data_IF_811323313044
#
_entry.id   IF_811323313044
#
_cell.length_a   1.000
_cell.length_b   1.000
_cell.length_c   1.000
_cell.angle_alpha   90.00
_cell.angle_beta   90.00
_cell.angle_gamma   90.00
#
_symmetry.space_group_name_H-M   'P 1'
#
loop_
_entity.id
_entity.type
_entity.pdbx_description
1 polymer ?
#
# COMPACT_ATOMS: atom_id res chain seq x y z
N UNK A 1 12.97 -34.98 13.78
CA UNK A 1 13.32 -34.23 12.78
C UNK A 1 12.89 -32.82 13.19
N UNK A 2 13.98 -32.11 12.79
CA UNK A 2 14.14 -31.01 13.09
C UNK A 2 13.48 -29.80 11.88
N UNK A 3 12.08 -29.33 12.57
CA UNK A 3 11.33 -28.61 11.85
C UNK A 3 12.12 -27.58 11.34
N UNK A 4 12.20 -26.85 10.61
CA UNK A 4 12.95 -25.55 10.36
C UNK A 4 12.17 -24.61 10.32
N UNK A 5 11.61 -24.19 11.74
CA UNK A 5 10.56 -23.22 12.14
C UNK A 5 11.32 -21.66 10.89
N UNK A 6 11.06 -21.59 10.29
CA UNK A 6 11.16 -20.45 9.31
C UNK A 6 10.06 -19.74 10.19
N UNK A 7 9.54 -18.78 10.60
CA UNK A 7 8.83 -17.67 11.10
C UNK A 7 8.94 -16.23 10.43
N UNK A 8 7.76 -16.05 9.39
CA UNK A 8 7.76 -14.56 9.17
C UNK A 8 7.33 -13.39 10.50
N UNK A 9 7.94 -12.53 10.54
CA UNK A 9 7.91 -11.46 11.87
C UNK A 9 6.59 -10.29 11.14
N UNK A 10 5.74 -10.68 12.19
CA UNK A 10 4.36 -10.20 11.61
C UNK A 10 4.09 -9.13 12.46
N UNK A 11 5.29 -7.67 12.65
CA UNK A 11 5.51 -6.93 13.01
C UNK A 11 4.56 -5.80 12.10
N UNK A 12 3.15 -5.54 12.82
CA UNK A 12 2.87 -4.08 12.03
C UNK A 12 3.52 -2.84 11.35
N UNK A 13 3.39 -2.23 10.23
CA UNK A 13 4.02 -1.68 9.15
C UNK A 13 5.52 -2.77 8.57
N UNK A 14 5.46 -3.76 8.80
CA UNK A 14 6.77 -4.56 8.21
C UNK A 14 5.92 -5.75 7.79
N UNK A 15 4.63 -6.34 7.94
CA UNK A 15 4.54 -7.83 7.13
C UNK A 15 2.80 -7.01 6.78
N UNK A 16 2.07 -7.26 6.06
CA UNK A 16 0.56 -6.00 5.88
C UNK A 16 0.22 -6.64 4.73
N UNK A 17 -0.97 -6.66 4.39
CA UNK A 17 -1.61 -6.51 3.37
C UNK A 17 -2.36 -5.62 2.96
N UNK A 18 -1.85 -5.26 1.33
CA UNK A 18 -2.98 -4.12 0.61
C UNK A 18 -3.93 -5.06 -0.18
N UNK A 19 -5.27 -4.82 0.02
CA UNK A 19 -6.39 -5.39 -0.84
C UNK A 19 -6.31 -3.66 -2.09
N UNK A 20 -6.11 -4.42 -3.34
CA UNK A 20 -6.32 -3.57 -4.25
C UNK A 20 -8.08 -3.49 -5.05
N UNK A 21 -9.02 -2.52 -5.16
CA UNK A 21 -10.45 -2.71 -5.76
C UNK A 21 -10.59 -1.15 -6.12
N UNK A 22 -11.71 -0.99 -6.91
CA UNK A 22 -12.74 -0.15 -6.67
C UNK A 22 -13.48 0.18 -5.26
N UNK A 23 -13.81 1.60 -5.17
CA UNK A 23 -14.33 1.96 -4.19
C UNK A 23 -15.86 1.46 -3.65
N UNK A 24 -16.31 0.73 -4.77
CA UNK A 24 -17.62 -0.20 -4.44
C UNK A 24 -17.25 -1.59 -3.79
N UNK A 25 -15.90 -1.97 -4.50
CA UNK A 25 -15.65 -2.88 -4.57
C UNK A 25 -14.80 -3.59 -2.87
N UNK A 26 -14.12 -2.66 -2.49
CA UNK A 26 -13.39 -2.71 -1.55
C UNK A 26 -14.56 -1.97 -0.19
N UNK A 27 -15.74 -1.35 -0.08
CA UNK A 27 -16.89 -0.62 0.24
C UNK A 27 -17.58 -2.17 1.26
N UNK A 28 -17.73 -3.10 0.14
CA UNK A 28 -18.34 -4.38 0.52
C UNK A 28 -17.18 -5.09 1.59
N UNK A 29 -16.06 -5.12 1.22
CA UNK A 29 -14.55 -5.94 2.07
C UNK A 29 -15.20 -5.11 3.36
N UNK A 30 -15.09 -3.89 3.72
CA UNK A 30 -15.81 -3.27 4.96
C UNK A 30 -16.46 -3.89 5.75
N UNK A 31 -17.72 -4.75 4.99
CA UNK A 31 -18.63 -5.61 5.80
C UNK A 31 -18.03 -7.06 6.05
N UNK A 32 -17.51 -7.46 5.34
CA UNK A 32 -17.11 -8.98 5.39
C UNK A 32 -14.99 -8.67 5.39
N UNK A 33 -14.35 -8.59 6.21
CA UNK A 33 -13.01 -8.76 6.62
C UNK A 33 -12.09 -9.20 6.02
N UNK A 34 -11.12 -9.85 4.94
CA UNK A 34 -10.49 -10.54 4.36
C UNK A 34 -9.48 -11.28 6.07
N UNK A 35 -9.69 -12.31 5.97
CA UNK A 35 -8.91 -13.25 7.45
C UNK A 35 -7.95 -14.14 6.34
N UNK A 36 -6.59 -13.16 6.34
CA UNK A 36 -5.40 -13.68 5.95
C UNK A 36 -4.90 -14.02 7.58
N UNK A 37 -4.44 -15.17 7.60
CA UNK A 37 -3.69 -15.72 8.99
C UNK A 37 -2.09 -16.00 8.40
N UNK A 38 -1.23 -16.29 9.27
CA UNK A 38 -0.02 -16.48 9.30
C UNK A 38 0.13 -17.01 10.57
N UNK A 39 0.59 -18.58 10.77
CA UNK A 39 1.38 -19.01 11.88
C UNK A 39 0.09 -18.56 12.95
N UNK A 40 -0.97 -19.00 12.48
CA UNK A 40 -2.46 -18.10 13.66
C UNK A 40 -2.79 -16.86 14.17
N UNK A 41 -1.54 -16.17 13.59
CA UNK A 41 -1.84 -14.65 13.67
C UNK A 41 -2.92 -13.95 12.76
N UNK A 42 -3.42 -13.07 12.91
CA UNK A 42 -3.95 -12.19 11.73
C UNK A 42 -2.94 -11.51 10.99
N UNK A 43 -3.52 -11.28 9.72
CA UNK A 43 -2.29 -10.46 8.93
C UNK A 43 -2.88 -8.94 9.16
N UNK A 44 -1.98 -7.83 9.05
CA UNK A 44 -2.74 -6.45 9.61
C UNK A 44 -3.40 -5.56 7.86
N UNK A 45 -4.13 -5.42 7.33
CA UNK A 45 -4.61 -4.91 6.30
C UNK A 45 -4.01 -3.39 6.21
N UNK A 46 -3.23 -3.06 5.57
CA UNK A 46 -3.27 -1.12 5.42
C UNK A 46 -3.70 -0.50 3.81
N UNK A 47 -3.75 0.55 4.03
CA UNK A 47 -4.50 1.64 2.89
C UNK A 47 -3.70 1.83 1.73
N UNK A 48 -2.24 1.79 1.83
CA UNK A 48 -1.06 2.43 1.09
C UNK A 48 0.21 1.82 1.58
N UNK A 49 0.61 1.24 0.58
CA UNK A 49 2.04 0.78 0.42
C UNK A 49 2.98 1.57 -0.62
N UNK A 50 4.69 1.49 -0.14
CA UNK A 50 5.79 2.27 -0.94
C UNK A 50 6.24 1.19 -1.40
N UNK A 51 6.15 0.98 -2.55
CA UNK A 51 6.57 -0.18 -3.97
C UNK A 51 7.47 0.53 -4.64
N UNK A 52 8.53 0.02 -4.82
CA UNK A 52 9.61 0.85 -5.69
C UNK A 52 9.84 2.24 -5.89
N UNK A 53 9.91 3.06 -4.73
CA UNK A 53 9.47 4.75 -4.56
C UNK A 53 8.30 4.81 -4.62
N UNK A 54 7.28 3.78 -5.50
CA UNK A 54 5.84 4.64 -5.68
C UNK A 54 5.16 4.66 -4.95
N UNK A 55 4.40 5.35 -4.32
CA UNK A 55 3.14 5.09 -3.10
C UNK A 55 1.76 4.58 -3.77
N UNK A 56 1.64 3.29 -3.29
CA UNK A 56 0.32 2.56 -3.94
C UNK A 56 -0.79 2.68 -2.56
N UNK A 57 -1.89 3.60 -3.21
CA UNK A 57 -2.82 3.41 -2.84
C UNK A 57 -3.79 2.08 -2.83
N UNK A 58 -4.97 1.70 -1.87
CA UNK A 58 -5.38 0.54 -2.54
C UNK A 58 -6.72 0.95 -3.52
N UNK A 59 -6.86 2.01 -4.02
CA UNK A 59 -7.83 2.49 -5.22
C UNK A 59 -6.11 2.64 -6.67
N UNK A 60 -5.40 2.27 -6.44
CA UNK A 60 -4.47 2.68 -7.08
C UNK A 60 -4.79 3.83 -8.41
N UNK A 61 -5.20 5.08 -7.12
CA UNK A 61 -5.26 6.47 -7.89
C UNK A 61 -3.79 6.98 -8.48
N UNK A 62 -2.58 6.40 -8.17
CA UNK A 62 -1.47 7.11 -8.34
C UNK A 62 -1.34 9.02 -8.05
N UNK A 63 -2.24 9.42 -7.09
CA UNK A 63 -2.32 11.10 -6.72
C UNK A 63 -1.13 11.35 -6.83
N UNK A 64 -0.54 11.00 -5.63
CA UNK A 64 1.21 11.29 -4.98
C UNK A 64 2.46 11.43 -5.92
N UNK A 65 1.98 10.68 -7.19
CA UNK A 65 2.85 10.16 -7.86
C UNK A 65 2.38 11.87 -9.42
N UNK A 66 1.54 11.83 -9.41
CA UNK A 66 0.72 12.50 -10.47
C UNK A 66 1.07 14.10 -9.60
N UNK A 67 0.94 14.00 -8.60
CA UNK A 67 1.46 15.57 -7.68
C UNK A 67 3.08 16.00 -7.75
N UNK A 68 3.70 14.58 -7.40
CA UNK A 68 4.89 14.96 -7.03
C UNK A 68 5.70 15.13 -8.92
N UNK A 69 5.51 14.53 -9.76
CA UNK A 69 5.47 14.62 -11.19
C UNK A 69 5.16 16.54 -11.44
N UNK A 70 3.81 16.69 -11.06
CA UNK A 70 3.50 18.08 -11.29
C UNK A 70 3.89 19.53 -10.76
N UNK A 71 4.36 19.09 -9.56
CA UNK A 71 5.25 20.19 -8.86
C UNK A 71 6.71 20.61 -9.51
N UNK A 72 7.11 19.08 -9.70
CA UNK A 72 8.71 18.90 -10.51
C UNK A 72 8.57 19.94 -11.61
N UNK A 73 7.60 19.62 -12.30
CA UNK A 73 7.23 20.32 -13.64
C UNK A 73 7.37 22.07 -13.44
N UNK A 74 6.02 22.08 -12.88
CA UNK A 74 5.98 23.40 -12.18
C UNK A 74 6.67 24.37 -11.98
N UNK A 75 7.82 24.00 -11.01
CA UNK A 75 9.20 24.37 -10.47
C UNK A 75 9.97 24.52 -11.55
N UNK A 76 10.41 23.83 -12.55
CA UNK A 76 11.14 24.22 -13.19
C UNK A 76 10.25 25.02 -14.15
N UNK A 77 9.04 25.64 -14.79
CA UNK A 77 8.45 25.99 -15.55
C UNK A 77 8.75 27.93 -15.01
N UNK A 78 8.36 27.69 -13.25
CA UNK A 78 8.68 28.87 -13.18
C UNK A 78 10.12 29.68 -13.23
N UNK A 79 11.26 28.62 -13.22
CA UNK A 79 12.43 29.10 -13.12
C UNK A 79 12.66 29.79 -14.78
N UNK A 80 12.06 29.05 -15.55
CA UNK A 80 12.26 29.51 -17.08
C UNK A 80 11.02 30.97 -17.28
N UNK A 81 9.88 30.53 -16.71
CA UNK A 81 9.57 32.51 -16.52
C UNK A 81 9.88 33.59 -16.39
N UNK A 82 11.27 33.41 -15.52
CA UNK A 82 12.23 34.38 -14.68
C UNK A 82 13.10 34.97 -15.54
#
# INVERSE_FOLDING_TARGET
>A
MSENHLTLNLKKGKTEFLLFGTAKRLGKESSSPINIKINGEHLNQTTQYKYLGVLLDHHLTLHEQVRTVYHKTSTRLKLLKR
#
